data_IF_129310857623
#
_entry.id   IF_129310857623
#
_cell.length_a   1.000
_cell.length_b   1.000
_cell.length_c   1.000
_cell.angle_alpha   90.00
_cell.angle_beta   90.00
_cell.angle_gamma   90.00
#
_symmetry.space_group_name_H-M   'P 1'
#
loop_
_entity.id
_entity.type
_entity.pdbx_description
1 polymer ?
#
# COMPACT_ATOMS: atom_id res chain seq x y z
N UNK A 1 -28.22 7.21 1.38
CA UNK A 1 -27.62 6.37 1.32
C UNK A 1 -28.21 5.49 2.01
N UNK A 2 -28.00 5.49 3.32
CA UNK A 2 -28.50 4.29 4.55
C UNK A 2 -29.91 3.94 4.18
N UNK A 3 -31.03 5.13 3.79
CA UNK A 3 -32.66 4.91 3.59
C UNK A 3 -32.69 3.90 2.44
N UNK A 4 -31.85 3.73 1.32
CA UNK A 4 -31.78 2.81 0.24
C UNK A 4 -31.03 1.59 0.74
N UNK A 5 -29.93 1.04 1.14
CA UNK A 5 -29.34 0.29 1.52
C UNK A 5 -29.58 -0.66 2.90
N UNK A 6 -30.07 0.09 3.78
CA UNK A 6 -30.10 -0.07 5.62
C UNK A 6 -28.92 -0.27 6.27
N UNK A 7 -29.18 -0.78 7.19
CA UNK A 7 -27.98 -1.19 7.68
C UNK A 7 -27.08 -2.44 7.83
N UNK A 8 -28.09 -3.49 7.54
CA UNK A 8 -27.67 -4.86 6.18
C UNK A 8 -26.39 -4.29 5.04
N UNK A 9 -26.79 -3.35 4.22
CA UNK A 9 -26.13 -3.33 3.08
C UNK A 9 -24.89 -2.18 3.19
N UNK A 10 -25.07 -1.66 4.54
CA UNK A 10 -23.58 -0.87 5.33
C UNK A 10 -22.99 -1.98 5.64
N UNK A 11 -23.56 -2.74 6.33
CA UNK A 11 -22.58 -4.05 6.71
C UNK A 11 -21.69 -4.79 6.07
N UNK A 12 -22.30 -4.89 4.69
CA UNK A 12 -22.10 -6.14 3.79
C UNK A 12 -21.06 -5.05 3.46
N UNK A 13 -20.84 -3.94 2.76
CA UNK A 13 -19.66 -2.75 2.34
C UNK A 13 -18.53 -2.69 2.80
N UNK A 14 -18.73 -2.82 4.55
CA UNK A 14 -17.47 -2.45 5.36
C UNK A 14 -16.91 -3.80 5.26
N UNK A 15 -17.59 -5.38 5.55
CA UNK A 15 -16.88 -6.62 5.42
C UNK A 15 -16.34 -6.67 4.23
N UNK A 16 -17.06 -6.47 3.50
CA UNK A 16 -16.17 -6.94 1.54
C UNK A 16 -15.05 -6.09 1.55
N UNK A 17 -14.64 -4.51 2.34
CA UNK A 17 -13.45 -3.67 1.90
C UNK A 17 -12.37 -4.11 3.31
N UNK A 18 -13.01 -4.94 4.39
CA UNK A 18 -12.09 -5.85 4.55
C UNK A 18 -11.51 -6.92 4.33
N UNK A 19 -12.73 -7.53 3.04
CA UNK A 19 -12.03 -9.02 3.14
C UNK A 19 -11.50 -8.44 1.69
N UNK A 20 -11.39 -7.18 1.09
CA UNK A 20 -10.62 -7.01 -0.14
C UNK A 20 -9.46 -6.47 0.69
N UNK A 21 -9.19 -5.76 1.61
CA UNK A 21 -7.72 -5.65 2.14
C UNK A 21 -6.83 -6.50 2.58
N UNK A 22 -7.75 -7.98 2.85
CA UNK A 22 -7.10 -9.56 3.46
C UNK A 22 -6.69 -9.90 1.97
N UNK A 23 -7.08 -9.69 1.16
CA UNK A 23 -7.29 -10.61 -0.07
C UNK A 23 -5.86 -9.65 -0.69
N UNK A 24 -5.30 -8.18 -0.65
CA UNK A 24 -4.41 -7.40 -1.49
C UNK A 24 -2.89 -7.77 -0.28
N UNK A 25 -3.36 -7.74 0.98
CA UNK A 25 -2.30 -8.47 1.73
C UNK A 25 -1.83 -9.53 1.21
N UNK A 26 -2.72 -11.12 1.20
CA UNK A 26 -2.46 -12.06 0.85
C UNK A 26 -1.37 -12.25 -0.19
N UNK A 27 -2.13 -11.35 -1.31
CA UNK A 27 -1.68 -11.16 -2.99
C UNK A 27 -0.13 -10.49 -3.06
N UNK A 28 0.09 -9.69 -2.05
CA UNK A 28 1.48 -8.81 -1.68
C UNK A 28 2.49 -10.13 -1.34
N UNK A 29 1.98 -10.85 0.08
CA UNK A 29 3.15 -11.90 0.70
C UNK A 29 3.45 -13.00 -0.60
N UNK A 30 3.02 -13.15 -1.36
CA UNK A 30 2.85 -14.11 -1.96
C UNK A 30 4.32 -13.44 -3.71
N UNK A 31 4.86 -12.21 -3.29
CA UNK A 31 5.35 -11.34 -4.43
C UNK A 31 6.78 -11.05 -4.01
N UNK A 32 7.99 -11.36 -4.32
CA UNK A 32 9.34 -10.96 -3.45
C UNK A 32 9.03 -9.26 -3.70
N UNK A 33 8.45 -8.65 -4.51
CA UNK A 33 8.56 -7.21 -4.79
C UNK A 33 8.26 -6.11 -4.26
N UNK A 34 7.30 -6.59 -3.13
CA UNK A 34 6.51 -6.17 -1.96
C UNK A 34 6.92 -6.22 -0.46
N UNK A 35 6.82 -4.93 0.49
CA UNK A 35 7.47 -5.77 1.44
C UNK A 35 6.69 -4.95 2.24
N UNK A 36 5.60 -5.36 3.25
CA UNK A 36 4.40 -4.70 4.05
C UNK A 36 5.36 -4.02 5.40
N UNK A 37 4.74 -2.75 5.37
CA UNK A 37 5.47 -2.01 7.01
C UNK A 37 4.52 -2.17 7.49
N UNK A 38 3.06 -1.99 7.77
CA UNK A 38 2.34 -2.88 8.84
C UNK A 38 1.26 -3.60 8.14
N UNK A 39 0.73 -4.68 8.71
CA UNK A 39 -0.96 -5.35 8.39
C UNK A 39 -1.86 -4.09 9.29
N UNK A 40 -2.59 -3.03 8.77
CA UNK A 40 -2.99 -1.81 9.42
C UNK A 40 -4.30 -2.52 10.31
N UNK A 41 -4.63 -1.84 11.28
CA UNK A 41 -5.88 -2.63 12.09
C UNK A 41 -7.03 -2.31 10.98
N UNK A 42 -7.30 -1.90 9.97
CA UNK A 42 -8.30 -1.52 9.15
C UNK A 42 -8.14 -1.88 7.40
N UNK A 43 -8.28 -1.14 6.49
CA UNK A 43 -8.56 -1.45 5.40
C UNK A 43 -7.80 -0.48 4.80
N UNK A 44 -6.14 -0.46 5.12
CA UNK A 44 -5.65 0.61 5.25
C UNK A 44 -4.40 -0.62 4.89
N UNK A 45 -3.73 -0.91 3.87
CA UNK A 45 -2.51 -1.33 3.67
C UNK A 45 -1.05 -0.73 3.29
N UNK A 46 -0.09 -0.86 4.47
CA UNK A 46 0.87 -0.45 4.04
C UNK A 46 2.00 -0.88 3.47
N UNK A 47 2.68 -0.67 2.39
CA UNK A 47 3.83 -1.15 1.39
C UNK A 47 4.61 -0.43 1.25
N UNK A 48 6.00 -0.96 0.97
CA UNK A 48 7.15 -0.50 0.07
C UNK A 48 7.07 -1.54 -1.09
N UNK A 49 6.98 -0.99 -2.19
CA UNK A 49 7.58 -1.49 -3.40
C UNK A 49 8.74 -1.58 -3.85
N UNK A 50 9.84 -2.63 -3.46
CA UNK A 50 11.27 -2.84 -3.63
C UNK A 50 11.46 -3.09 -4.86
N UNK A 51 12.29 -2.11 -5.69
CA UNK A 51 12.92 -2.43 -6.92
C UNK A 51 14.24 -3.44 -7.69
N UNK A 52 13.56 -4.33 -8.05
CA UNK A 52 15.09 -5.25 -8.66
C UNK A 52 16.81 -4.88 -8.09
N UNK A 53 16.42 -3.35 -8.71
CA UNK A 53 18.37 -3.03 -8.02
C UNK A 53 18.17 -2.99 -6.72
N UNK A 54 17.50 -2.86 -5.35
CA UNK A 54 17.44 -2.58 -3.85
C UNK A 54 17.09 -3.84 -3.22
N UNK A 55 16.45 -4.89 -4.45
CA UNK A 55 16.10 -6.59 -3.77
C UNK A 55 18.13 -6.47 -2.86
N UNK A 56 17.94 -7.66 -1.77
CA UNK A 56 19.38 -8.03 -1.11
C UNK A 56 19.84 -6.92 -0.68
N UNK A 57 19.91 -5.44 -0.87
CA UNK A 57 20.27 -4.91 -0.19
C UNK A 57 19.98 -3.65 0.88
N UNK A 58 19.07 -4.58 1.82
CA UNK A 58 18.84 -4.13 3.16
C UNK A 58 19.72 -3.76 3.80
N UNK A 59 21.18 -4.13 3.94
CA UNK A 59 22.14 -3.89 5.19
C UNK A 59 22.87 -2.81 4.76
N UNK A 60 22.72 -2.06 3.32
CA UNK A 60 23.48 -0.92 2.84
C UNK A 60 23.16 0.37 3.18
N UNK A 61 24.16 0.85 4.16
CA UNK A 61 23.92 2.04 4.13
C UNK A 61 23.02 3.00 3.31
N UNK A 62 22.98 3.06 2.14
CA UNK A 62 21.86 4.13 1.61
C UNK A 62 20.67 3.48 1.12
N UNK A 63 20.50 2.39 1.49
CA UNK A 63 19.31 1.48 1.99
C UNK A 63 17.97 2.04 1.78
N UNK A 64 17.89 3.01 2.86
CA UNK A 64 16.71 3.93 3.32
C UNK A 64 16.67 5.11 2.16
N UNK A 65 17.46 5.48 2.09
CA UNK A 65 17.75 6.70 1.37
C UNK A 65 17.37 6.38 0.00
N UNK A 66 17.35 5.64 -0.87
CA UNK A 66 17.17 4.61 -1.90
C UNK A 66 15.58 4.43 -1.99
N UNK A 67 15.79 4.04 -1.15
CA UNK A 67 13.90 3.53 -0.77
C UNK A 67 13.06 4.09 -0.74
N UNK A 68 13.27 5.52 0.17
CA UNK A 68 12.23 6.86 0.28
C UNK A 68 12.47 7.84 -1.14
N UNK A 69 12.99 7.58 -2.64
CA UNK A 69 12.93 8.42 -2.84
C UNK A 69 12.00 6.93 -4.42
N UNK A 70 11.55 5.75 -4.34
CA UNK A 70 11.12 4.80 -4.95
C UNK A 70 9.68 5.41 -5.52
N UNK A 71 8.82 5.82 -4.09
CA UNK A 71 7.27 5.84 -4.09
C UNK A 71 6.72 6.83 -5.20
N UNK A 72 7.83 8.43 -4.50
CA UNK A 72 8.06 9.65 -5.66
C UNK A 72 7.46 9.25 -7.16
N UNK A 73 8.90 8.82 -7.11
CA UNK A 73 9.15 8.55 -8.99
C UNK A 73 7.83 7.56 -9.51
N UNK A 74 7.56 6.43 -8.75
CA UNK A 74 6.18 5.75 -9.06
C UNK A 74 5.29 6.73 -9.15
N UNK A 75 4.97 7.45 -8.06
CA UNK A 75 3.54 8.21 -7.94
C UNK A 75 3.22 9.55 -8.99
N UNK A 76 4.85 9.67 -9.73
CA UNK A 76 4.66 10.85 -10.91
C UNK A 76 4.48 9.98 -11.97
N UNK A 77 4.91 8.68 -12.17
CA UNK A 77 4.50 7.85 -13.24
C UNK A 77 3.37 7.82 -13.35
N UNK A 78 2.53 7.37 -12.39
CA UNK A 78 0.68 7.11 -12.10
C UNK A 78 0.13 8.42 -12.44
N UNK A 79 0.86 9.43 -12.43
CA UNK A 79 -0.10 10.28 -12.54
C UNK A 79 0.20 11.05 -14.05
N UNK A 80 1.45 11.36 -14.67
CA UNK A 80 1.32 11.16 -15.85
C UNK A 80 0.52 10.06 -16.70
N UNK A 81 0.63 8.65 -16.04
CA UNK A 81 -0.25 7.86 -16.96
C UNK A 81 -1.73 7.91 -17.11
N UNK A 82 -2.19 8.25 -15.57
CA UNK A 82 -3.31 8.48 -15.36
C UNK A 82 -4.17 7.27 -15.31
N UNK A 83 -3.58 6.06 -15.09
CA UNK A 83 -4.20 4.83 -14.45
C UNK A 83 -4.52 3.99 -13.39
N UNK A 84 -4.34 4.46 -12.37
CA UNK A 84 -4.34 4.51 -10.70
C UNK A 84 -3.29 5.81 -10.28
N UNK A 85 -4.21 5.65 -8.76
CA UNK A 85 -3.65 6.55 -7.73
C UNK A 85 -3.40 6.12 -6.83
N UNK A 86 -2.55 5.71 -6.08
CA UNK A 86 -2.37 5.53 -4.40
C UNK A 86 -1.62 6.77 -4.20
N UNK A 87 -2.17 6.65 -2.58
CA UNK A 87 -1.06 7.52 -1.71
C UNK A 87 0.28 7.21 -1.34
N UNK A 88 1.02 8.19 -1.06
CA UNK A 88 2.50 8.00 0.03
C UNK A 88 2.87 8.47 1.15
N UNK A 89 3.16 8.35 2.04
CA UNK A 89 3.81 9.06 3.33
C UNK A 89 5.00 8.41 3.75
N UNK A 90 5.70 9.67 4.60
CA UNK A 90 6.50 8.75 5.78
C UNK A 90 5.67 8.63 6.99
N UNK A 91 6.11 7.87 7.99
CA UNK A 91 5.91 7.82 9.22
C UNK A 91 7.05 7.33 9.95
N UNK A 92 7.20 7.86 10.93
CA UNK A 92 8.45 7.74 12.15
C UNK A 92 9.39 7.40 11.55
N UNK A 93 10.09 6.08 11.91
CA UNK A 93 11.35 5.41 11.46
C UNK A 93 10.80 5.13 10.04
N UNK A 94 10.05 4.86 9.48
CA UNK A 94 9.76 4.41 8.26
C UNK A 94 9.90 5.48 6.75
N UNK A 95 10.84 5.59 6.03
CA UNK A 95 10.57 5.94 4.73
C UNK A 95 9.67 5.78 3.96
N UNK A 96 9.09 6.93 3.05
CA UNK A 96 8.09 6.57 2.43
C UNK A 96 7.22 5.78 1.70
N UNK A 97 6.64 5.06 2.26
CA UNK A 97 5.72 4.06 1.30
C UNK A 97 4.28 4.21 1.40
N UNK A 98 3.51 3.45 0.36
CA UNK A 98 2.21 3.27 -0.29
C UNK A 98 1.24 2.89 0.76
N UNK A 99 0.38 4.12 1.33
CA UNK A 99 -0.88 3.41 1.95
C UNK A 99 -2.07 3.04 1.07
N UNK A 100 -2.11 2.21 0.27
CA UNK A 100 -3.71 1.58 -0.47
C UNK A 100 -4.84 1.69 0.73
N UNK A 101 -5.70 2.60 0.53
CA UNK A 101 -7.20 2.08 0.55
C UNK A 101 -7.85 2.01 0.29
N UNK A 102 -8.33 0.86 1.18
CA UNK A 102 -9.81 -0.60 0.01
C UNK A 102 -11.39 0.03 0.39
#
# INVERSE_FOLDING_TARGET
>A
MWKAIGTHGLSERVEKAFALARYLVEEMEKRDNFKLVCKGPFVNVCFWFIPPSLRGKENSADYQERLSKVAPVIKERMMKRGTMMVGYQPMDEHVNFFRMVV
#
